data_IF_013303729074
#
_entry.id   IF_013303729074
#
_cell.length_a   1.000
_cell.length_b   1.000
_cell.length_c   1.000
_cell.angle_alpha   90.00
_cell.angle_beta   90.00
_cell.angle_gamma   90.00
#
_symmetry.space_group_name_H-M   'P 1'
#
loop_
_entity.id
_entity.type
_entity.pdbx_description
1 polymer ?
#
# COMPACT_ATOMS: atom_id res chain seq x y z
N UNK A 1 4.75 39.01 -0.79
CA UNK A 1 5.56 37.78 -0.08
C UNK A 1 4.95 36.33 0.15
N UNK A 2 3.62 36.23 -0.17
CA UNK A 2 2.92 34.62 0.28
C UNK A 2 2.24 33.98 -1.06
N UNK A 3 2.44 34.30 -2.06
CA UNK A 3 1.91 33.90 -3.33
C UNK A 3 3.46 32.67 -4.16
N UNK A 4 4.32 32.75 -3.55
CA UNK A 4 5.70 32.31 -4.17
C UNK A 4 5.69 31.21 -3.06
N UNK A 5 5.40 31.23 -1.85
CA UNK A 5 5.24 30.32 -0.36
C UNK A 5 4.41 29.08 -1.23
N UNK A 6 3.33 29.44 -1.49
CA UNK A 6 1.84 28.61 -1.70
C UNK A 6 2.44 27.70 -3.10
N UNK A 7 2.81 28.43 -4.16
CA UNK A 7 3.42 27.48 -5.38
C UNK A 7 4.65 26.69 -5.01
N UNK A 8 5.86 26.91 -4.13
CA UNK A 8 6.61 26.30 -3.22
C UNK A 8 5.63 25.03 -2.54
N UNK A 9 4.90 24.99 -1.53
CA UNK A 9 4.65 24.28 -1.00
C UNK A 9 3.79 23.14 -1.71
N UNK A 10 2.99 23.57 -3.42
CA UNK A 10 2.13 22.82 -4.03
C UNK A 10 3.25 21.85 -4.94
N UNK A 11 4.31 22.80 -5.57
CA UNK A 11 5.54 21.80 -6.19
C UNK A 11 6.08 20.73 -5.54
N UNK A 12 6.48 20.98 -4.15
CA UNK A 12 6.83 20.04 -3.00
C UNK A 12 5.70 19.27 -2.93
N UNK A 13 4.18 19.05 -2.97
CA UNK A 13 3.18 18.10 -2.73
C UNK A 13 3.33 17.42 -4.14
N UNK A 14 3.26 18.09 -5.46
CA UNK A 14 3.08 17.44 -6.98
C UNK A 14 4.57 16.71 -6.34
N UNK A 15 5.91 17.23 -6.25
CA UNK A 15 6.85 16.11 -6.51
C UNK A 15 6.44 14.86 -5.55
N UNK A 16 6.56 15.21 -4.15
CA UNK A 16 6.05 13.90 -3.35
C UNK A 16 4.98 12.98 -4.02
N UNK A 17 4.15 12.80 -4.16
CA UNK A 17 2.94 12.56 -4.90
C UNK A 17 3.82 11.64 -6.04
N UNK A 18 4.45 12.56 -6.87
CA UNK A 18 4.78 12.21 -8.59
C UNK A 18 5.44 10.72 -8.28
N UNK A 19 6.68 11.01 -6.98
CA UNK A 19 7.77 9.92 -6.88
C UNK A 19 7.26 8.76 -6.12
N UNK A 20 5.60 9.17 -5.07
CA UNK A 20 5.71 7.96 -4.46
C UNK A 20 4.94 7.40 -5.56
N UNK A 21 4.14 7.69 -7.04
CA UNK A 21 3.41 7.17 -7.95
C UNK A 21 4.20 6.37 -9.14
N UNK A 22 5.56 6.71 -9.30
CA UNK A 22 6.44 6.23 -10.41
C UNK A 22 7.15 4.88 -9.75
N UNK A 23 7.21 5.10 -8.48
CA UNK A 23 8.48 3.73 -8.01
C UNK A 23 7.78 2.66 -7.25
N UNK A 24 7.35 1.60 -7.83
CA UNK A 24 7.60 0.38 -6.99
C UNK A 24 7.83 0.86 -5.47
N UNK A 25 6.62 0.70 -4.69
CA UNK A 25 6.86 1.28 -3.09
C UNK A 25 6.48 -0.52 -2.16
N UNK A 26 7.54 -0.44 -1.16
CA UNK A 26 6.88 -1.75 -0.13
C UNK A 26 6.69 -0.93 0.70
N UNK A 27 5.41 -1.77 1.72
CA UNK A 27 5.21 -1.35 3.22
C UNK A 27 4.77 -2.49 4.11
N UNK A 28 4.31 -2.07 5.57
CA UNK A 28 3.40 -2.40 6.21
C UNK A 28 2.28 -2.38 5.94
N UNK A 29 1.32 -3.23 5.91
CA UNK A 29 -0.27 -3.73 6.47
C UNK A 29 -0.38 -4.72 7.27
N UNK A 30 -1.63 -4.42 7.42
CA UNK A 30 -2.53 -5.41 8.58
C UNK A 30 -3.61 -5.96 7.70
N UNK A 31 -3.78 -7.15 8.17
CA UNK A 31 -4.80 -8.25 7.39
C UNK A 31 -6.19 -7.92 8.28
N UNK A 32 -7.37 -7.43 7.77
CA UNK A 32 -8.50 -7.20 8.02
C UNK A 32 -9.54 -8.23 7.65
N UNK A 33 -9.26 -8.90 6.80
CA UNK A 33 -10.35 -10.30 6.36
C UNK A 33 -9.35 -10.79 5.18
N UNK A 34 -9.87 -11.95 5.35
CA UNK A 34 -9.37 -13.24 4.66
C UNK A 34 -11.27 -13.58 3.62
N UNK A 35 -10.84 -13.33 2.49
CA UNK A 35 -12.26 -13.16 1.53
C UNK A 35 -12.00 -14.99 1.08
N UNK A 36 -13.34 -15.89 0.44
CA UNK A 36 -13.23 -17.01 0.03
C UNK A 36 -12.91 -17.04 -1.27
N UNK A 37 -12.41 -16.17 -2.04
CA UNK A 37 -11.71 -16.10 -3.38
C UNK A 37 -9.86 -16.56 -2.74
N UNK A 38 -9.16 -16.68 -1.79
CA UNK A 38 -8.32 -16.51 -1.70
C UNK A 38 -7.62 -15.14 -1.13
N UNK A 39 -8.32 -13.93 -1.49
CA UNK A 39 -7.63 -12.72 -1.16
C UNK A 39 -7.65 -12.29 -0.03
N UNK A 40 -6.85 -11.08 0.80
CA UNK A 40 -7.03 -10.74 1.66
C UNK A 40 -7.48 -8.69 1.63
N UNK A 41 -8.54 -8.77 2.80
CA UNK A 41 -8.44 -7.49 3.10
C UNK A 41 -7.14 -6.86 3.59
N UNK A 42 -6.78 -5.47 3.65
CA UNK A 42 -5.71 -4.93 4.33
C UNK A 42 -5.97 -3.38 4.48
N UNK A 43 -5.60 -3.08 5.47
CA UNK A 43 -4.97 -1.47 5.84
C UNK A 43 -3.68 -1.19 6.01
N UNK A 44 -3.29 -0.02 5.37
CA UNK A 44 -1.80 0.45 4.81
C UNK A 44 -1.58 1.88 5.70
N UNK A 45 -0.68 2.17 5.49
CA UNK A 45 -0.24 4.04 5.97
C UNK A 45 -1.40 4.83 5.04
N UNK A 46 -1.29 4.32 3.69
CA UNK A 46 -2.21 5.02 2.95
C UNK A 46 -3.57 5.10 3.09
N UNK A 47 -4.45 3.98 3.82
CA UNK A 47 -5.71 3.66 4.09
C UNK A 47 -5.96 2.49 3.62
N UNK A 48 -6.96 1.73 3.60
CA UNK A 48 -7.66 0.68 3.33
C UNK A 48 -7.58 0.32 2.04
N UNK A 49 -7.46 -1.14 1.51
CA UNK A 49 -7.22 -1.78 0.36
C UNK A 49 -8.02 -3.17 0.01
N UNK A 50 -8.69 -3.19 -0.56
CA UNK A 50 -10.10 -4.07 -0.79
C UNK A 50 -9.07 -5.49 -1.46
N UNK A 51 -9.84 -7.04 -0.92
CA UNK A 51 -9.44 -7.84 -2.41
C UNK A 51 -7.82 -8.10 -3.07
N UNK A 52 -6.97 -7.91 -1.97
CA UNK A 52 -5.86 -7.74 -2.13
C UNK A 52 -4.97 -9.52 -2.74
N UNK A 53 -4.32 -9.40 -3.31
CA UNK A 53 -3.31 -10.65 -3.87
C UNK A 53 -2.74 -11.43 -3.62
N UNK A 54 -2.15 -12.84 -2.83
CA UNK A 54 -1.29 -12.87 -2.03
C UNK A 54 0.01 -13.82 -2.51
N UNK A 55 1.19 -13.86 -2.24
CA UNK A 55 2.28 -14.49 -3.01
C UNK A 55 1.55 -15.93 -2.37
N UNK A 56 1.85 -17.38 -3.29
CA UNK A 56 1.40 -18.41 -3.08
C UNK A 56 2.08 -18.87 -1.70
N UNK A 57 3.52 -18.85 -1.02
CA UNK A 57 3.86 -18.57 -0.38
C UNK A 57 3.48 -18.24 1.37
N UNK A 58 2.72 -17.39 1.44
CA UNK A 58 1.99 -16.89 1.87
C UNK A 58 0.36 -17.58 2.25
N UNK A 59 0.39 -19.29 2.47
CA UNK A 59 -0.59 -19.96 2.51
C UNK A 59 -1.81 -19.75 3.28
N UNK A 60 -1.67 -19.32 4.69
CA UNK A 60 -2.67 -19.52 5.63
C UNK A 60 -2.90 -17.96 6.01
N UNK A 61 -3.42 -16.76 5.57
CA UNK A 61 -3.63 -15.46 5.84
C UNK A 61 -4.80 -15.96 6.67
N UNK A 62 -4.31 -14.85 8.30
CA UNK A 62 -4.97 -14.54 8.88
C UNK A 62 -5.73 -13.08 9.33
N UNK A 63 -6.51 -12.91 9.68
CA UNK A 63 -6.79 -11.50 10.41
C UNK A 63 -6.01 -10.93 11.62
N UNK A 64 -5.55 -9.67 11.58
CA UNK A 64 -4.33 -9.11 12.45
C UNK A 64 -3.29 -9.07 11.96
N UNK A 65 -2.36 -10.51 10.93
CA UNK A 65 -1.66 -10.57 10.48
C UNK A 65 -0.63 -9.51 9.82
N UNK A 66 0.35 -8.79 10.31
CA UNK A 66 1.05 -7.81 9.97
C UNK A 66 1.73 -8.77 8.80
N UNK A 67 1.87 -7.75 7.14
CA UNK A 67 2.39 -8.29 6.17
C UNK A 67 3.17 -7.13 5.64
N UNK A 68 4.04 -7.63 5.09
CA UNK A 68 4.78 -6.85 4.09
C UNK A 68 3.64 -6.89 2.35
N UNK A 69 3.42 -5.76 2.19
CA UNK A 69 2.75 -5.41 1.07
C UNK A 69 3.96 -4.72 -0.23
N UNK A 70 3.60 -5.01 -1.40
CA UNK A 70 4.14 -4.27 -2.59
C UNK A 70 3.20 -3.53 -3.72
N UNK A 71 3.21 -2.48 -3.65
CA UNK A 71 2.19 -1.78 -4.95
C UNK A 71 3.49 -0.91 -5.85
N UNK A 72 2.74 -1.50 -6.97
CA UNK A 72 2.88 -1.11 -8.40
C UNK A 72 2.77 0.62 -8.55
N UNK A 73 3.30 1.19 -9.72
CA UNK A 73 2.60 2.62 -10.09
C UNK A 73 1.05 2.85 -10.36
N UNK A 74 0.92 1.78 -11.47
CA UNK A 74 -0.36 1.22 -11.40
C UNK A 74 -1.91 1.26 -10.19
N UNK A 75 -0.96 1.27 -9.72
CA UNK A 75 -1.63 1.04 -7.95
C UNK A 75 -2.08 -0.27 -7.72
N UNK A 76 -1.71 -1.06 -8.59
CA UNK A 76 -2.01 -2.85 -8.10
C UNK A 76 -1.17 -3.12 -6.43
N UNK A 77 -1.61 -3.87 -5.89
CA UNK A 77 -1.19 -4.24 -4.88
C UNK A 77 -0.88 -5.65 -4.28
N UNK A 78 0.25 -6.68 -4.02
CA UNK A 78 0.58 -7.87 -3.49
C UNK A 78 0.95 -7.64 -2.07
N UNK A 79 0.17 -9.29 -1.18
CA UNK A 79 0.73 -9.31 -0.48
C UNK A 79 1.98 -10.12 -0.51
N UNK A 80 3.13 -9.75 -0.08
CA UNK A 80 4.06 -10.38 -0.33
C UNK A 80 4.79 -11.58 0.61
N UNK A 81 4.21 -11.59 2.14
CA UNK A 81 4.22 -12.72 3.08
C UNK A 81 4.07 -11.95 5.08
N UNK A 82 3.41 -12.67 5.44
CA UNK A 82 3.60 -12.05 6.82
C UNK A 82 4.82 -11.57 7.47
N UNK A 83 5.10 -11.29 8.46
CA UNK A 83 6.37 -10.86 9.28
C UNK A 83 6.61 -11.37 10.68
N UNK A 84 5.36 -12.27 11.11
CA UNK A 84 5.31 -12.99 12.11
C UNK A 84 4.13 -14.22 11.96
#
# INVERSE_FOLDING_TARGET
MRLSKRVIDAVQRLVTDTVAQRTATWGLARVTAVNTDGTVNITTASGPVASVRRLKSYSAPAVNDVVKVSKNPDGNWLVDGALA
#
